data_IF_576427178267
#
_entry.id   IF_576427178267
#
_cell.length_a   1.000
_cell.length_b   1.000
_cell.length_c   1.000
_cell.angle_alpha   90.00
_cell.angle_beta   90.00
_cell.angle_gamma   90.00
#
_symmetry.space_group_name_H-M   'P 1'
#
loop_
_entity.id
_entity.type
_entity.pdbx_description
1 polymer ?
#
# COMPACT_ATOMS: atom_id res chain seq x y z
N UNK A 1 25.92 41.20 12.85
CA UNK A 1 25.50 41.20 11.89
C UNK A 1 26.23 39.59 11.05
N UNK A 2 25.39 38.79 11.12
CA UNK A 2 25.64 37.43 10.51
C UNK A 2 24.70 37.14 8.87
N UNK A 3 25.91 37.13 7.80
CA UNK A 3 25.25 36.98 6.70
C UNK A 3 24.75 35.44 6.52
N UNK A 4 23.73 34.79 5.70
CA UNK A 4 23.05 33.81 5.81
C UNK A 4 22.72 33.88 4.28
N UNK A 5 23.62 32.96 3.35
CA UNK A 5 23.38 33.08 2.07
C UNK A 5 21.96 31.29 2.09
N UNK A 6 20.99 31.66 0.88
CA UNK A 6 20.86 30.38 0.68
C UNK A 6 21.26 29.67 -0.64
N UNK A 7 21.71 28.60 -0.80
CA UNK A 7 21.66 27.50 -2.06
C UNK A 7 20.72 27.36 -2.29
N UNK A 8 20.50 27.88 -3.57
CA UNK A 8 18.86 27.01 -4.44
C UNK A 8 19.47 25.36 -5.13
N UNK A 9 18.93 24.71 -4.43
CA UNK A 9 19.69 23.19 -5.25
C UNK A 9 17.42 23.35 -6.00
N UNK A 10 17.59 23.18 -7.93
CA UNK A 10 16.28 22.81 -8.70
C UNK A 10 16.83 21.66 -8.81
N UNK A 11 15.84 20.94 -7.98
CA UNK A 11 15.54 18.92 -8.46
C UNK A 11 14.76 19.23 -9.83
N UNK A 12 15.26 18.98 -11.02
CA UNK A 12 14.41 18.50 -12.42
C UNK A 12 14.01 16.87 -12.58
N UNK A 13 12.90 16.65 -12.13
CA UNK A 13 12.13 15.40 -11.99
C UNK A 13 11.66 14.66 -13.16
N UNK A 14 12.58 13.91 -14.42
CA UNK A 14 12.07 13.72 -15.37
C UNK A 14 11.38 12.95 -15.35
N UNK A 15 9.75 12.52 -15.22
CA UNK A 15 9.23 11.69 -15.87
C UNK A 15 9.14 10.89 -16.82
N UNK A 16 10.26 9.21 -17.38
CA UNK A 16 9.94 8.62 -18.29
C UNK A 16 8.59 7.69 -18.24
N UNK A 17 7.77 8.41 -19.38
CA UNK A 17 6.43 7.75 -19.49
C UNK A 17 6.97 6.00 -20.42
N UNK A 18 6.74 5.59 -19.61
CA UNK A 18 6.68 3.58 -20.55
C UNK A 18 5.40 3.57 -21.02
N UNK A 19 5.57 3.31 -22.52
CA UNK A 19 4.06 3.20 -23.16
C UNK A 19 3.83 1.49 -22.93
N UNK A 20 2.94 1.35 -22.69
CA UNK A 20 2.60 -0.15 -22.52
C UNK A 20 2.58 -0.95 -24.02
N UNK A 21 2.83 -2.08 -24.33
CA UNK A 21 2.06 -2.63 -25.30
C UNK A 21 2.08 -3.87 -25.06
N UNK A 22 0.73 -4.45 -24.53
CA UNK A 22 0.17 -5.41 -24.78
C UNK A 22 -0.46 -5.99 -25.85
N UNK A 23 -0.05 -7.18 -26.25
CA UNK A 23 -0.82 -7.52 -27.60
C UNK A 23 -1.25 -8.94 -27.15
N UNK A 24 -2.68 -9.66 -27.53
CA UNK A 24 -3.55 -10.59 -27.16
C UNK A 24 -4.86 -10.19 -27.84
N UNK A 25 -5.59 -10.51 -28.48
CA UNK A 25 -6.09 -11.83 -28.76
C UNK A 25 -7.17 -12.07 -29.95
N UNK A 26 -7.16 -12.54 -31.23
CA UNK A 26 -7.96 -13.20 -31.81
C UNK A 26 -9.20 -12.41 -32.27
N UNK A 27 -9.57 -13.07 -33.35
CA UNK A 27 -10.94 -12.76 -34.40
C UNK A 27 -11.46 -12.99 -35.73
N UNK A 28 -11.55 -14.02 -35.91
CA UNK A 28 -11.93 -14.66 -37.49
C UNK A 28 -12.70 -13.48 -38.55
N UNK A 29 -12.19 -14.48 -39.75
CA UNK A 29 -13.58 -14.57 -40.89
C UNK A 29 -13.43 -13.38 -42.28
N UNK A 30 -13.37 -13.84 -42.94
CA UNK A 30 -13.82 -13.62 -44.61
C UNK A 30 -12.93 -13.74 -45.69
N UNK A 31 -12.99 -14.71 -46.43
CA UNK A 31 -12.82 -14.72 -48.08
C UNK A 31 -11.88 -13.67 -48.78
N UNK A 32 -11.46 -14.26 -49.95
CA UNK A 32 -11.21 -15.37 -51.26
C UNK A 32 -10.16 -15.55 -51.98
N UNK A 33 -10.10 -17.09 -52.16
CA UNK A 33 -9.68 -17.46 -53.54
C UNK A 33 -8.16 -16.93 -53.96
N UNK A 34 -7.34 -18.19 -54.51
CA UNK A 34 -6.45 -18.06 -55.32
C UNK A 34 -5.79 -19.82 -55.41
N UNK A 35 -6.10 -20.87 -56.23
CA UNK A 35 -5.42 -21.80 -56.27
C UNK A 35 -3.99 -22.01 -56.73
N UNK A 36 -4.11 -23.39 -56.03
CA UNK A 36 -2.96 -24.42 -57.05
C UNK A 36 -1.69 -25.01 -56.22
N UNK A 37 -1.63 -26.28 -55.92
CA UNK A 37 -0.66 -27.17 -56.65
C UNK A 37 0.35 -27.88 -55.33
N UNK A 38 0.31 -29.18 -55.44
CA UNK A 38 1.48 -30.08 -55.17
C UNK A 38 2.20 -30.30 -53.71
N UNK A 39 2.29 -32.15 -53.87
CA UNK A 39 3.46 -32.62 -53.35
C UNK A 39 2.96 -33.37 -51.80
N UNK A 40 2.37 -34.69 -51.87
CA UNK A 40 3.49 -35.37 -51.39
C UNK A 40 4.05 -35.83 -50.31
N UNK A 41 3.63 -36.88 -48.96
CA UNK A 41 4.32 -37.53 -48.76
C UNK A 41 5.11 -37.62 -47.56
N UNK A 42 5.51 -38.50 -46.74
CA UNK A 42 5.09 -39.70 -46.69
C UNK A 42 6.24 -39.99 -44.88
N UNK A 43 5.82 -41.21 -44.00
CA UNK A 43 6.21 -41.82 -42.98
C UNK A 43 7.92 -41.05 -42.76
N UNK A 44 7.98 -41.42 -41.27
CA UNK A 44 8.93 -42.01 -40.04
C UNK A 44 10.21 -42.61 -40.47
N UNK A 45 11.16 -41.88 -38.83
CA UNK A 45 12.12 -42.72 -38.98
C UNK A 45 13.49 -42.66 -39.13
N UNK A 46 14.42 -42.69 -38.18
CA UNK A 46 16.06 -43.29 -37.87
C UNK A 46 17.21 -41.85 -38.03
N UNK A 47 17.78 -41.85 -36.78
CA UNK A 47 18.65 -42.15 -36.02
C UNK A 47 20.30 -41.56 -36.43
N UNK A 48 21.26 -40.77 -35.81
CA UNK A 48 22.13 -41.16 -35.39
C UNK A 48 23.62 -40.46 -35.43
N UNK A 49 23.57 -40.36 -34.54
CA UNK A 49 25.13 -40.66 -33.45
C UNK A 49 26.32 -39.51 -34.15
N UNK A 50 27.38 -38.68 -33.54
CA UNK A 50 27.59 -38.83 -32.08
C UNK A 50 28.47 -37.52 -31.70
N UNK A 51 29.49 -37.02 -30.24
CA UNK A 51 29.48 -38.12 -29.58
C UNK A 51 30.31 -36.69 -28.44
N UNK A 52 30.24 -37.60 -26.81
CA UNK A 52 30.76 -37.03 -25.87
C UNK A 52 32.42 -37.41 -25.43
N UNK A 53 32.95 -37.60 -24.82
CA UNK A 53 32.92 -36.68 -23.73
C UNK A 53 33.77 -35.66 -22.77
N UNK A 54 34.06 -34.87 -21.97
CA UNK A 54 34.44 -35.53 -20.46
C UNK A 54 34.20 -34.39 -19.48
N UNK A 55 33.95 -35.59 -18.17
CA UNK A 55 34.08 -34.86 -17.08
C UNK A 55 34.56 -34.51 -16.02
N UNK A 56 35.02 -33.36 -15.16
CA UNK A 56 35.49 -33.55 -13.66
C UNK A 56 34.80 -32.81 -13.14
N UNK A 57 34.68 -33.53 -11.52
CA UNK A 57 33.99 -33.13 -10.58
C UNK A 57 34.86 -32.61 -9.51
N UNK A 58 34.18 -31.59 -8.96
CA UNK A 58 34.49 -31.16 -7.12
C UNK A 58 33.98 -29.71 -7.04
N UNK A 59 32.53 -30.58 -5.68
CA UNK A 59 32.12 -30.10 -4.86
C UNK A 59 32.82 -29.31 -3.94
N UNK A 60 32.16 -28.21 -3.43
CA UNK A 60 32.14 -27.98 -1.81
C UNK A 60 32.92 -26.63 -0.92
N UNK A 61 31.69 -25.54 -0.32
CA UNK A 61 32.43 -24.86 0.37
C UNK A 61 33.11 -23.76 0.63
N UNK A 62 32.23 -22.81 0.48
CA UNK A 62 32.44 -21.37 1.66
C UNK A 62 31.53 -20.52 1.67
N UNK A 63 30.71 -20.92 3.07
CA UNK A 63 29.87 -20.11 3.64
C UNK A 63 30.65 -18.49 4.35
N UNK A 64 29.91 -17.63 4.62
CA UNK A 64 30.72 -16.78 5.79
C UNK A 64 31.23 -15.48 4.77
N UNK A 65 30.67 -14.38 5.72
CA UNK A 65 31.01 -12.58 5.64
C UNK A 65 30.30 -11.69 4.53
N UNK A 66 28.81 -11.97 4.34
CA UNK A 66 28.35 -10.76 4.27
C UNK A 66 27.39 -10.95 5.14
N UNK A 67 27.65 -10.69 6.57
CA UNK A 67 26.56 -10.67 8.05
C UNK A 67 27.11 -9.35 8.68
N UNK A 68 28.24 -9.50 9.10
CA UNK A 68 28.31 -8.31 10.51
C UNK A 68 28.59 -6.68 9.28
N UNK A 69 27.71 -6.57 8.44
CA UNK A 69 27.65 -4.55 8.48
C UNK A 69 26.39 -4.18 7.86
N UNK A 70 25.30 -4.92 8.45
CA UNK A 70 23.79 -4.19 8.41
C UNK A 70 23.41 -4.20 9.99
N UNK A 71 24.32 -4.73 10.87
CA UNK A 71 23.49 -4.83 12.07
C UNK A 71 23.81 -3.23 12.81
N UNK A 72 25.03 -2.97 12.20
CA UNK A 72 25.40 -1.65 12.79
C UNK A 72 24.81 0.00 12.78
N UNK A 73 24.48 -0.37 11.38
CA UNK A 73 23.27 0.63 10.75
C UNK A 73 21.91 0.47 11.49
N UNK A 74 21.25 -0.37 11.79
CA UNK A 74 20.26 -0.57 12.35
C UNK A 74 19.98 -0.25 13.77
N UNK A 75 21.33 0.11 14.44
CA UNK A 75 21.14 0.29 15.94
C UNK A 75 20.96 1.96 16.22
N UNK A 76 22.31 2.47 15.44
CA UNK A 76 22.61 3.88 15.29
C UNK A 76 21.10 4.52 14.55
N UNK A 77 20.25 3.91 13.67
CA UNK A 77 18.97 4.59 12.99
C UNK A 77 17.94 4.35 14.13
N UNK A 78 17.69 3.51 15.28
CA UNK A 78 16.86 3.32 16.29
C UNK A 78 17.27 4.34 17.48
N UNK A 79 18.38 4.37 17.51
CA UNK A 79 18.86 5.49 18.91
C UNK A 79 18.44 6.66 18.48
N UNK A 80 18.92 7.02 17.42
CA UNK A 80 18.46 8.66 16.97
C UNK A 80 17.28 8.62 16.56
N UNK A 81 16.40 8.00 16.45
CA UNK A 81 15.04 8.12 16.29
C UNK A 81 13.76 8.03 17.78
N UNK A 82 14.91 7.28 18.27
CA UNK A 82 14.23 7.45 19.80
C UNK A 82 14.22 8.81 20.72
N UNK A 83 15.99 9.25 20.63
CA UNK A 83 15.60 10.61 21.32
C UNK A 83 14.55 11.33 21.22
N UNK A 84 14.60 11.39 20.17
CA UNK A 84 13.69 12.48 19.15
C UNK A 84 11.85 12.46 19.72
N UNK A 85 12.08 11.53 19.92
CA UNK A 85 10.47 10.88 20.04
C UNK A 85 9.77 11.36 21.34
N UNK A 86 10.54 11.12 22.55
CA UNK A 86 10.21 11.35 23.90
C UNK A 86 9.69 12.78 24.34
N UNK A 87 9.81 13.42 23.66
CA UNK A 87 9.56 14.56 24.01
C UNK A 87 8.42 15.81 23.51
N UNK A 88 7.92 14.66 22.41
CA UNK A 88 6.17 15.23 21.68
C UNK A 88 5.07 14.18 21.67
N UNK A 89 5.37 13.10 22.80
CA UNK A 89 4.20 12.37 23.50
C UNK A 89 3.11 13.01 24.17
N UNK A 90 2.26 13.57 23.45
CA UNK A 90 1.10 14.13 24.06
C UNK A 90 0.43 12.60 24.73
N UNK A 91 1.00 12.32 25.58
CA UNK A 91 -0.01 11.36 26.71
C UNK A 91 -1.87 11.76 25.96
N UNK A 92 -1.65 11.18 24.83
CA UNK A 92 -3.98 11.62 24.40
C UNK A 92 -4.05 9.86 24.94
N UNK A 93 -3.81 10.04 26.19
CA UNK A 93 -4.87 9.15 26.85
C UNK A 93 -6.41 8.81 26.01
N UNK A 94 -6.44 7.34 25.98
CA UNK A 94 -7.98 6.67 24.94
C UNK A 94 -9.38 7.64 25.77
N UNK A 95 -10.17 8.14 24.94
CA UNK A 95 -11.11 8.74 25.78
C UNK A 95 -12.03 8.07 26.34
N UNK A 96 -12.73 8.35 27.19
CA UNK A 96 -13.25 7.40 28.34
C UNK A 96 -14.40 6.77 28.04
N UNK A 97 -15.05 7.14 26.78
CA UNK A 97 -15.86 7.02 26.09
C UNK A 97 -16.60 5.86 24.70
N UNK A 98 -14.51 5.46 24.53
CA UNK A 98 -14.14 5.04 23.63
C UNK A 98 -14.05 3.35 24.49
N UNK A 99 -14.94 2.41 24.17
CA UNK A 99 -14.64 0.86 24.47
C UNK A 99 -14.39 -0.18 24.01
N UNK A 100 -15.05 -0.25 22.51
CA UNK A 100 -14.49 -0.95 21.42
C UNK A 100 -12.94 -1.05 21.25
N UNK A 101 -12.41 -2.38 21.64
CA UNK A 101 -11.29 -3.28 21.57
C UNK A 101 -10.25 -3.13 20.32
N UNK A 102 -10.71 -2.79 18.89
CA UNK A 102 -9.85 -2.30 17.77
C UNK A 102 -9.75 -1.08 17.90
N UNK A 103 -10.86 -0.03 18.36
CA UNK A 103 -10.07 1.36 18.27
C UNK A 103 -9.22 1.61 19.26
N UNK A 104 -9.81 0.90 20.92
CA UNK A 104 -8.59 1.32 21.84
C UNK A 104 -7.25 1.08 21.37
N UNK A 105 -6.98 -0.38 20.44
CA UNK A 105 -5.63 -0.48 19.85
C UNK A 105 -5.17 -0.04 19.10
N UNK A 106 -5.99 0.79 18.54
CA UNK A 106 -5.19 1.93 16.93
C UNK A 106 -5.26 3.39 18.21
N UNK A 107 -5.81 3.26 18.83
CA UNK A 107 -5.90 4.64 19.41
C UNK A 107 -4.14 4.39 20.37
N UNK A 108 -4.38 3.60 21.27
CA UNK A 108 -2.88 3.28 22.24
C UNK A 108 -1.75 3.20 21.10
N UNK A 109 -1.50 1.92 20.04
CA UNK A 109 -0.13 1.73 19.78
C UNK A 109 -0.23 2.37 18.26
N UNK A 110 -0.88 3.19 17.13
CA UNK A 110 -1.07 3.03 16.25
C UNK A 110 -0.30 4.16 15.68
N UNK A 111 0.25 4.40 14.78
CA UNK A 111 1.32 5.51 13.95
C UNK A 111 0.35 6.85 13.34
N UNK A 112 1.01 7.33 14.69
CA UNK A 112 0.77 8.87 14.96
C UNK A 112 0.65 9.98 13.17
N UNK A 113 -0.37 9.88 12.97
CA UNK A 113 -0.30 11.04 11.84
C UNK A 113 -1.06 12.33 12.02
N UNK A 114 -0.53 13.26 11.26
CA UNK A 114 -1.40 15.12 11.96
C UNK A 114 -1.80 15.28 10.09
N UNK A 115 -2.93 15.78 10.17
CA UNK A 115 -3.33 16.79 8.91
C UNK A 115 -2.20 17.81 8.36
N UNK A 116 -2.08 17.87 7.15
CA UNK A 116 -1.62 19.23 6.61
C UNK A 116 -1.91 20.51 6.78
N UNK A 117 -1.62 21.65 6.60
CA UNK A 117 -2.14 22.86 6.47
C UNK A 117 -3.28 22.99 6.06
N UNK A 118 -3.65 21.74 4.96
CA UNK A 118 -5.44 22.00 4.30
C UNK A 118 -5.50 21.37 5.18
N UNK A 119 -5.87 20.43 6.70
CA UNK A 119 -6.46 19.50 6.45
C UNK A 119 -6.84 18.11 6.20
N UNK A 120 -5.74 17.85 5.54
CA UNK A 120 -5.97 16.59 4.17
C UNK A 120 -4.93 15.57 5.31
N UNK A 121 -5.08 14.39 5.11
CA UNK A 121 -4.32 13.01 5.75
C UNK A 121 -4.77 11.73 4.42
N UNK A 122 -3.51 11.20 3.92
CA UNK A 122 -3.24 10.51 3.43
C UNK A 122 -2.66 8.91 3.89
N UNK A 123 -3.60 8.23 4.04
CA UNK A 123 -2.87 6.65 4.64
C UNK A 123 -3.15 5.75 3.58
N UNK A 124 -1.75 5.57 2.87
CA UNK A 124 -1.14 4.58 2.13
C UNK A 124 -0.48 3.79 2.36
N UNK A 125 -0.27 3.69 3.49
CA UNK A 125 0.82 2.37 3.90
C UNK A 125 -0.45 0.93 4.06
N UNK A 126 0.19 -0.50 3.89
CA UNK A 126 -0.82 -1.66 3.99
C UNK A 126 -0.32 -2.18 5.02
N UNK A 127 -1.26 -2.81 5.59
CA UNK A 127 -0.83 -3.62 6.67
C UNK A 127 -0.36 -2.51 8.15
N UNK A 128 -1.25 -1.24 7.94
CA UNK A 128 -0.64 -0.61 8.99
C UNK A 128 -1.94 0.31 10.43
N UNK A 129 -1.57 0.20 11.11
CA UNK A 129 -2.73 0.76 12.93
C UNK A 129 -2.00 2.66 12.22
N UNK A 130 -2.90 3.23 11.90
CA UNK A 130 -2.58 4.69 11.89
C UNK A 130 -3.86 5.30 12.58
N UNK A 131 -3.31 5.98 13.75
CA UNK A 131 -3.89 6.36 14.68
C UNK A 131 -4.08 8.73 14.04
N UNK A 132 -5.12 9.11 14.11
CA UNK A 132 -5.04 10.09 12.99
C UNK A 132 -5.31 11.21 14.18
N UNK A 133 -4.45 12.25 14.57
CA UNK A 133 -4.81 13.20 15.43
C UNK A 133 -4.93 14.60 14.60
N UNK A 134 -5.42 15.38 15.90
CA UNK A 134 -6.82 16.76 14.91
C UNK A 134 -7.84 16.44 14.32
N UNK A 135 -8.41 18.13 14.15
CA UNK A 135 -9.43 18.10 13.36
C UNK A 135 -9.17 17.75 11.55
N UNK A 136 -10.14 16.64 10.81
CA UNK A 136 -9.53 16.17 9.54
C UNK A 136 -10.90 16.86 8.29
N UNK A 137 -10.52 17.68 7.49
CA UNK A 137 -11.24 18.13 6.82
C UNK A 137 -11.24 17.07 5.79
N UNK A 138 -10.24 16.39 4.79
CA UNK A 138 -10.57 14.97 4.42
C UNK A 138 -9.38 13.72 4.44
N UNK A 139 -9.68 12.30 4.43
CA UNK A 139 -8.86 11.50 5.26
C UNK A 139 -9.39 10.36 3.83
N UNK A 140 -8.02 10.60 3.22
CA UNK A 140 -7.68 9.28 1.99
C UNK A 140 -7.54 8.27 2.20
N UNK A 141 -7.94 6.66 2.41
CA UNK A 141 -7.47 5.76 2.84
C UNK A 141 -7.50 4.93 1.36
N UNK A 142 -6.09 4.47 1.12
CA UNK A 142 -5.66 3.79 -0.10
C UNK A 142 -4.64 2.48 0.19
N UNK A 143 -4.14 2.25 2.01
CA UNK A 143 -3.28 1.02 2.39
C UNK A 143 -4.15 0.31 2.43
N UNK A 144 -4.21 -1.17 1.37
CA UNK A 144 -5.16 -2.02 1.65
C UNK A 144 -4.58 -2.58 3.49
N UNK A 145 -5.75 -3.99 4.00
CA UNK A 145 -4.98 -4.74 5.72
C UNK A 145 -5.07 -3.70 6.39
N UNK A 146 -5.65 -2.35 6.58
CA UNK A 146 -4.96 -1.07 7.15
C UNK A 146 -6.15 -0.72 8.22
N UNK A 147 -5.83 -0.60 9.76
CA UNK A 147 -7.01 -0.01 10.77
C UNK A 147 -6.75 1.70 10.70
N UNK A 148 -7.77 2.21 10.79
CA UNK A 148 -7.47 4.14 10.91
C UNK A 148 -8.80 4.53 11.97
N UNK A 149 -8.04 5.00 13.42
CA UNK A 149 -8.49 5.66 13.67
C UNK A 149 -8.55 7.28 13.39
N UNK A 150 -9.39 7.79 13.75
CA UNK A 150 -9.35 9.53 14.09
C UNK A 150 -11.00 10.15 14.86
N UNK A 151 -10.53 11.14 15.06
CA UNK A 151 -11.98 11.59 15.71
C UNK A 151 -13.19 12.65 15.48
N UNK A 152 -12.68 13.36 14.38
CA UNK A 152 -13.40 14.11 13.51
C UNK A 152 -12.28 14.40 12.12
N UNK A 153 -13.68 13.86 11.45
CA UNK A 153 -13.75 14.03 9.76
C UNK A 153 -14.30 14.48 9.37
N UNK A 154 -14.44 15.86 7.92
CA UNK A 154 -15.68 16.22 7.59
C UNK A 154 -15.71 14.72 6.00
N UNK A 155 -14.82 14.32 5.40
CA UNK A 155 -14.97 13.55 4.45
C UNK A 155 -13.92 12.55 4.17
N UNK A 156 -14.26 11.20 4.40
CA UNK A 156 -13.61 10.53 4.50
C UNK A 156 -13.84 9.45 3.26
N UNK A 157 -12.81 9.11 2.45
CA UNK A 157 -12.69 8.52 1.30
C UNK A 157 -11.98 7.01 1.66
N UNK A 158 -12.70 6.01 1.19
CA UNK A 158 -11.85 4.76 1.25
C UNK A 158 -12.13 3.53 -0.10
N UNK A 159 -10.73 3.28 -0.34
CA UNK A 159 -10.27 2.78 -1.70
C UNK A 159 -9.62 1.80 -1.63
N UNK A 160 -9.32 0.90 -1.00
CA UNK A 160 -8.43 -0.23 -0.81
C UNK A 160 -9.53 -0.97 -0.24
N UNK A 161 -8.67 -2.42 -0.11
CA UNK A 161 -9.60 -3.94 0.07
C UNK A 161 -9.10 -4.04 2.17
N UNK A 162 -10.02 -4.62 2.92
CA UNK A 162 -9.76 -5.00 3.78
C UNK A 162 -9.50 -3.90 4.97
N UNK A 163 -9.84 -3.23 4.87
CA UNK A 163 -9.94 -1.78 5.67
C UNK A 163 -10.83 -1.19 6.96
N UNK A 164 -10.08 -1.07 8.12
CA UNK A 164 -11.51 -1.22 9.26
C UNK A 164 -11.01 0.93 9.74
N UNK A 165 -12.11 1.26 9.39
CA UNK A 165 -11.95 2.99 10.01
C UNK A 165 -12.88 2.65 11.43
N UNK A 166 -12.25 3.52 12.48
CA UNK A 166 -13.16 4.39 13.53
C UNK A 166 -13.24 5.41 13.78
N UNK A 167 -13.83 6.29 13.67
CA UNK A 167 -13.92 7.63 13.54
C UNK A 167 -15.26 8.06 14.44
N UNK A 168 -14.88 9.03 15.14
CA UNK A 168 -16.11 9.51 16.65
C UNK A 168 -16.81 9.93 15.63
N UNK A 169 -16.53 11.50 14.59
CA UNK A 169 -17.75 11.86 13.82
C UNK A 169 -16.99 12.03 12.46
N UNK A 170 -17.94 11.67 11.56
CA UNK A 170 -18.14 12.08 10.05
C UNK A 170 -18.71 12.78 9.46
N UNK A 171 -18.89 13.65 8.55
CA UNK A 171 -20.11 13.77 7.43
C UNK A 171 -20.41 13.60 6.56
N UNK A 172 -19.36 13.01 5.58
CA UNK A 172 -19.35 12.07 4.74
C UNK A 172 -18.44 10.71 4.62
N UNK A 173 -19.05 9.89 4.18
CA UNK A 173 -18.37 8.56 3.95
C UNK A 173 -18.28 7.97 2.27
N UNK A 174 -17.37 7.80 1.95
CA UNK A 174 -17.31 7.39 0.25
C UNK A 174 -16.58 5.89 0.56
N UNK A 175 -16.79 4.90 0.21
CA UNK A 175 -16.83 3.52 -0.08
C UNK A 175 -16.66 2.82 -1.62
N UNK A 176 -14.82 2.81 -2.13
CA UNK A 176 -15.15 2.28 -3.35
C UNK A 176 -13.99 1.36 -3.28
N UNK A 177 -13.86 0.78 -2.23
CA UNK A 177 -13.27 -0.24 -2.03
C UNK A 177 -14.13 -1.67 -1.82
N UNK A 178 -13.31 -2.95 -1.10
CA UNK A 178 -13.52 -3.93 -1.06
C UNK A 178 -13.41 -4.77 0.33
N UNK A 179 -14.48 -5.26 1.56
CA UNK A 179 -14.26 -5.45 2.50
C UNK A 179 -14.17 -4.38 3.55
N UNK A 180 -14.54 -3.17 3.11
CA UNK A 180 -14.10 -2.12 4.15
C UNK A 180 -14.99 -2.20 4.97
N UNK A 181 -14.68 -1.86 6.73
CA UNK A 181 -15.60 -1.36 7.13
C UNK A 181 -15.69 0.05 7.88
N UNK A 182 -16.59 0.50 8.19
CA UNK A 182 -16.45 1.89 8.81
C UNK A 182 -17.40 1.99 9.91
N UNK A 183 -16.77 2.56 10.84
CA UNK A 183 -17.33 2.47 12.32
C UNK A 183 -17.41 4.21 12.58
N UNK A 184 -18.56 4.45 12.83
CA UNK A 184 -18.71 6.24 13.64
C UNK A 184 -19.68 6.11 15.05
N UNK A 185 -19.17 6.75 16.16
CA UNK A 185 -19.72 7.04 17.12
C UNK A 185 -20.93 8.31 16.80
N UNK A 186 -20.79 9.13 16.87
CA UNK A 186 -21.89 10.24 16.56
C UNK A 186 -21.94 10.72 15.60
N UNK A 187 -22.99 11.49 15.24
CA UNK A 187 -23.74 11.48 14.27
C UNK A 187 -24.50 10.71 13.07
N UNK A 188 -25.03 11.26 11.63
CA UNK A 188 -25.45 10.32 10.61
C UNK A 188 -25.32 10.73 9.39
N UNK A 189 -24.12 10.11 9.18
CA UNK A 189 -23.16 11.00 7.84
C UNK A 189 -23.98 10.18 6.70
N UNK A 190 -23.46 10.97 5.65
CA UNK A 190 -24.06 10.95 4.43
C UNK A 190 -23.17 9.53 3.82
N UNK A 191 -23.66 8.36 3.30
CA UNK A 191 -22.48 7.26 2.99
C UNK A 191 -23.25 7.18 1.40
N UNK A 192 -21.94 7.01 0.75
CA UNK A 192 -21.92 6.64 -0.76
C UNK A 192 -21.00 5.45 -0.71
N UNK A 193 -21.44 4.17 -1.05
CA UNK A 193 -21.16 3.27 -0.92
C UNK A 193 -21.19 2.38 -2.61
N UNK A 194 -20.09 2.28 -3.09
CA UNK A 194 -20.15 1.84 -4.35
C UNK A 194 -19.24 0.44 -4.71
N UNK A 195 -18.52 0.23 -3.82
CA UNK A 195 -17.48 -1.22 -3.24
C UNK A 195 -18.50 -2.28 -3.11
N UNK A 196 -17.85 -3.88 -2.55
CA UNK A 196 -18.22 -5.01 -2.19
C UNK A 196 -17.63 -5.49 -1.25
N UNK A 197 -18.64 -6.03 -0.43
CA UNK A 197 -18.84 -6.42 0.93
C UNK A 197 -18.94 -5.48 2.16
N UNK A 198 -18.91 -4.05 1.61
CA UNK A 198 -18.51 -3.14 2.52
C UNK A 198 -19.82 -2.85 3.43
N UNK A 199 -19.49 -2.53 5.32
CA UNK A 199 -20.07 -2.24 5.76
C UNK A 199 -19.91 -1.02 6.49
N UNK A 200 -21.16 -0.11 6.69
CA UNK A 200 -20.76 1.41 7.35
C UNK A 200 -22.09 1.56 8.04
N UNK A 201 -21.51 1.61 9.54
CA UNK A 201 -22.50 1.39 11.09
C UNK A 201 -21.85 2.36 11.96
N UNK A 202 -22.96 3.12 12.63
CA UNK A 202 -22.60 3.73 14.21
C UNK A 202 -22.42 2.40 15.19
N UNK A 203 -21.69 2.71 15.87
CA UNK A 203 -20.99 2.13 16.70
C UNK A 203 -22.04 2.11 18.12
N UNK A 204 -22.33 1.54 18.45
CA UNK A 204 -22.83 1.54 20.01
C UNK A 204 -21.78 0.86 21.23
N UNK A 205 -21.73 1.26 22.53
CA UNK A 205 -20.18 0.88 23.04
C UNK A 205 -20.93 1.05 24.62
#
# INVERSE_FOLDING_TARGET
MRRFAPSAAVLALTLALGACSLTVDGGSSGSSDSASSAGQGGDDTTQSQAAAPEADDAASAADDAVDEAVDKAKDAAKDAARDAAKDAATDASVPSDISDPGWVSVLTDGNVVEPDAEGKVSVTTAMADTKVVGEVTQLDVSGAMSTVAAEKVGTLTVSAADVTVYVRSVDKVVISGANVTVHWLEGDPQVDNTGVGNTATKLEQ
#
